data_IF_544582150043
#
_entry.id   IF_544582150043
#
_cell.length_a   1.000
_cell.length_b   1.000
_cell.length_c   1.000
_cell.angle_alpha   90.00
_cell.angle_beta   90.00
_cell.angle_gamma   90.00
#
_symmetry.space_group_name_H-M   'P 1'
#
loop_
_entity.id
_entity.type
_entity.pdbx_description
1 polymer ?
#
# COMPACT_ATOMS: atom_id res chain seq x y z
N UNK A 1 -85.86 -24.83 64.61
CA UNK A 1 -84.43 -24.69 65.36
C UNK A 1 -83.07 -25.33 64.35
N UNK A 2 -82.21 -23.97 64.87
CA UNK A 2 -81.18 -23.56 63.92
C UNK A 2 -80.32 -24.50 63.39
N UNK A 3 -80.68 -23.97 61.50
CA UNK A 3 -79.33 -24.83 60.80
C UNK A 3 -78.03 -23.60 60.37
N UNK A 4 -76.84 -23.93 60.49
CA UNK A 4 -75.81 -23.35 60.17
C UNK A 4 -75.20 -23.35 58.81
N UNK A 5 -75.39 -22.21 58.03
CA UNK A 5 -74.62 -22.57 57.03
C UNK A 5 -73.16 -22.12 56.92
N UNK A 6 -72.45 -23.28 55.97
CA UNK A 6 -70.90 -22.76 55.69
C UNK A 6 -70.45 -22.23 54.51
N UNK A 7 -69.95 -20.91 54.85
CA UNK A 7 -69.64 -20.51 53.46
C UNK A 7 -68.19 -20.97 52.84
N UNK A 8 -68.42 -21.43 52.65
CA UNK A 8 -66.78 -21.74 51.33
C UNK A 8 -66.41 -20.33 50.79
N UNK A 9 -64.93 -19.87 51.06
CA UNK A 9 -63.94 -19.07 50.44
C UNK A 9 -63.08 -19.97 49.79
N UNK A 10 -63.70 -19.72 48.52
CA UNK A 10 -62.60 -20.17 47.13
C UNK A 10 -61.80 -19.36 46.70
N UNK A 11 -59.92 -19.64 47.21
CA UNK A 11 -58.92 -19.05 46.89
C UNK A 11 -58.24 -18.78 45.10
N UNK A 12 -59.16 -17.97 44.67
CA UNK A 12 -58.38 -17.78 43.29
C UNK A 12 -56.71 -17.59 43.62
N UNK A 13 -56.08 -18.49 43.19
CA UNK A 13 -54.36 -18.07 42.84
C UNK A 13 -54.23 -17.68 41.09
N UNK A 14 -54.28 -16.66 41.15
CA UNK A 14 -53.61 -16.03 40.00
C UNK A 14 -51.96 -16.18 39.84
N UNK A 15 -51.47 -16.73 39.05
CA UNK A 15 -50.79 -17.22 38.43
C UNK A 15 -50.10 -16.35 37.30
N UNK A 16 -49.53 -15.34 37.64
CA UNK A 16 -48.62 -14.16 37.23
C UNK A 16 -47.53 -14.58 36.36
N UNK A 17 -47.76 -15.05 35.25
CA UNK A 17 -46.53 -15.43 34.00
C UNK A 17 -45.71 -14.12 34.02
N UNK A 18 -45.02 -14.18 34.58
CA UNK A 18 -43.47 -13.33 34.58
C UNK A 18 -43.28 -13.47 32.85
N UNK A 19 -43.58 -12.76 31.56
CA UNK A 19 -42.87 -12.96 30.53
C UNK A 19 -40.99 -12.47 30.83
N UNK A 20 -40.36 -13.33 30.80
CA UNK A 20 -39.13 -13.57 30.39
C UNK A 20 -38.85 -12.58 28.97
N UNK A 21 -38.56 -11.14 29.22
CA UNK A 21 -38.22 -10.10 27.91
C UNK A 21 -36.52 -11.05 27.84
N UNK A 22 -36.87 -11.75 26.42
CA UNK A 22 -35.37 -12.08 25.53
C UNK A 22 -34.61 -11.07 25.65
N UNK A 23 -33.38 -10.62 26.95
CA UNK A 23 -32.43 -9.81 26.57
C UNK A 23 -32.24 -9.32 25.02
N UNK A 24 -32.12 -7.98 24.36
CA UNK A 24 -31.88 -7.42 23.04
C UNK A 24 -30.77 -8.40 22.88
N UNK A 25 -30.78 -8.80 21.19
CA UNK A 25 -29.82 -9.53 20.17
C UNK A 25 -28.54 -8.28 21.04
N UNK A 26 -27.03 -9.10 21.45
CA UNK A 26 -26.21 -8.00 21.47
C UNK A 26 -25.66 -7.44 20.14
N UNK A 27 -25.54 -6.03 20.55
CA UNK A 27 -24.75 -5.64 19.11
C UNK A 27 -23.39 -6.20 18.42
N UNK A 28 -23.35 -6.29 17.04
CA UNK A 28 -22.13 -6.72 16.66
C UNK A 28 -21.20 -6.15 16.90
N UNK A 29 -20.17 -6.92 17.13
CA UNK A 29 -18.50 -6.13 17.34
C UNK A 29 -18.47 -5.41 16.33
N UNK A 30 -17.94 -4.34 17.25
CA UNK A 30 -17.07 -2.76 16.46
C UNK A 30 -16.08 -3.14 15.45
N UNK A 31 -15.57 -3.27 14.32
CA UNK A 31 -14.70 -3.46 13.43
C UNK A 31 -13.72 -2.76 13.35
N UNK A 32 -12.21 -2.56 13.09
CA UNK A 32 -11.45 -1.50 12.33
C UNK A 32 -11.63 -0.94 10.97
N UNK A 33 -11.92 -0.37 10.67
CA UNK A 33 -11.59 0.04 9.20
C UNK A 33 -10.52 0.62 8.68
N UNK A 34 -10.10 -0.35 8.02
CA UNK A 34 -8.83 -0.47 7.24
C UNK A 34 -8.72 1.00 6.41
N UNK A 35 -9.58 1.30 5.53
CA UNK A 35 -10.24 2.46 4.75
C UNK A 35 -10.68 3.03 5.14
N UNK A 36 -11.10 3.90 6.05
CA UNK A 36 -11.94 5.21 6.55
C UNK A 36 -12.07 6.66 5.62
N UNK A 37 -11.29 6.51 4.52
CA UNK A 37 -10.67 7.16 3.53
C UNK A 37 -11.68 6.84 2.27
N UNK A 38 -12.30 6.10 1.62
CA UNK A 38 -12.01 5.41 0.43
C UNK A 38 -11.91 6.21 -0.82
N UNK A 39 -11.66 5.81 -1.95
CA UNK A 39 -11.07 6.55 -3.21
C UNK A 39 -12.64 7.07 -3.88
N UNK A 40 -13.04 8.29 -3.78
CA UNK A 40 -13.82 9.38 -5.02
C UNK A 40 -13.29 9.12 -6.23
N UNK A 41 -12.43 8.92 -7.12
CA UNK A 41 -12.06 8.81 -8.16
C UNK A 41 -13.58 8.01 -9.02
N UNK A 42 -13.78 8.68 -10.16
CA UNK A 42 -14.83 8.55 -11.13
C UNK A 42 -14.08 8.26 -12.57
N UNK A 43 -14.22 7.46 -13.18
CA UNK A 43 -13.52 7.51 -14.45
C UNK A 43 -14.16 8.65 -15.23
N UNK A 44 -12.88 9.33 -16.30
CA UNK A 44 -13.54 10.43 -17.25
C UNK A 44 -14.56 9.76 -17.99
N UNK A 45 -15.04 10.85 -18.62
CA UNK A 45 -16.10 10.18 -19.75
C UNK A 45 -15.77 11.00 -20.87
N UNK A 46 -15.84 10.43 -22.00
CA UNK A 46 -15.56 11.27 -22.99
C UNK A 46 -16.13 10.47 -24.35
N UNK A 47 -16.11 10.92 -25.63
CA UNK A 47 -16.30 10.06 -26.78
C UNK A 47 -15.35 9.46 -27.42
N UNK A 48 -15.95 8.28 -27.60
CA UNK A 48 -15.16 7.09 -28.32
C UNK A 48 -13.94 7.28 -29.16
N UNK A 49 -13.40 6.99 -29.11
CA UNK A 49 -11.79 7.06 -29.58
C UNK A 49 -11.11 5.94 -29.49
N UNK A 50 -10.38 5.82 -31.23
CA UNK A 50 -9.97 4.96 -31.95
C UNK A 50 -8.58 5.73 -32.23
N UNK A 51 -7.59 4.89 -31.84
CA UNK A 51 -6.18 5.51 -32.31
C UNK A 51 -5.52 3.77 -33.70
N UNK A 52 -5.10 4.37 -34.34
CA UNK A 52 -4.74 3.41 -35.75
C UNK A 52 -3.47 3.66 -35.58
N UNK A 53 -3.25 2.65 -36.56
CA UNK A 53 -1.84 2.43 -37.52
C UNK A 53 -0.73 2.52 -36.60
N UNK A 54 -0.71 2.11 -35.04
CA UNK A 54 0.18 1.97 -34.26
C UNK A 54 1.00 0.25 -34.21
N UNK A 55 1.98 0.43 -33.34
CA UNK A 55 2.78 -0.69 -32.62
C UNK A 55 2.11 -0.94 -31.03
N UNK A 56 1.78 -2.23 -30.75
CA UNK A 56 0.86 -2.46 -29.43
C UNK A 56 1.81 -2.88 -28.86
N UNK A 57 2.27 -2.96 -27.65
CA UNK A 57 2.91 -4.04 -26.95
C UNK A 57 1.76 -4.22 -25.82
N UNK A 58 1.91 -5.12 -25.70
CA UNK A 58 0.61 -5.55 -24.41
C UNK A 58 1.01 -5.86 -23.00
N UNK A 59 2.60 -5.38 -22.77
CA UNK A 59 2.96 -5.68 -21.16
C UNK A 59 3.11 -7.32 -21.12
N UNK A 60 3.04 -7.89 -21.78
CA UNK A 60 3.17 -9.76 -21.28
C UNK A 60 4.35 -10.21 -22.43
N UNK A 61 4.98 -9.02 -22.89
CA UNK A 61 5.53 -9.56 -24.12
C UNK A 61 5.33 -9.70 -25.59
N UNK A 62 4.11 -9.92 -25.99
CA UNK A 62 3.28 -10.02 -27.12
C UNK A 62 3.32 -7.85 -27.94
N UNK A 63 3.41 -8.22 -29.23
CA UNK A 63 3.63 -7.30 -30.36
C UNK A 63 2.75 -7.43 -31.05
N UNK A 64 1.92 -5.95 -31.47
CA UNK A 64 1.40 -6.17 -32.43
C UNK A 64 1.55 -4.65 -33.50
N UNK A 65 1.90 -5.13 -34.70
CA UNK A 65 2.25 -3.75 -35.89
C UNK A 65 1.12 -3.52 -36.31
N UNK A 66 0.91 -2.11 -36.96
CA UNK A 66 -0.11 -1.86 -37.62
C UNK A 66 -1.56 -2.17 -37.04
N UNK A 67 -1.53 -2.02 -35.48
CA UNK A 67 -2.97 -2.24 -34.51
C UNK A 67 -3.59 -1.30 -34.05
N UNK A 68 -4.76 -1.27 -33.64
CA UNK A 68 -5.57 -0.54 -33.43
C UNK A 68 -5.87 -0.21 -32.19
N UNK A 69 -6.49 0.47 -31.36
CA UNK A 69 -6.79 0.59 -30.01
C UNK A 69 -7.97 1.46 -29.69
N UNK A 70 -9.44 1.14 -29.34
CA UNK A 70 -10.51 1.66 -29.10
C UNK A 70 -10.75 2.10 -27.41
N UNK A 71 -10.85 3.11 -27.13
CA UNK A 71 -11.19 3.59 -25.83
C UNK A 71 -12.66 4.44 -25.79
N UNK A 72 -13.16 4.11 -24.84
CA UNK A 72 -14.82 5.36 -24.51
C UNK A 72 -14.88 5.06 -22.57
N UNK A 73 -15.68 6.33 -22.29
CA UNK A 73 -16.24 6.08 -20.94
C UNK A 73 -14.57 6.14 -19.85
N UNK A 74 -13.57 6.00 -20.48
CA UNK A 74 -12.34 5.95 -19.03
C UNK A 74 -11.63 4.59 -19.31
N UNK A 75 -12.21 3.65 -20.64
CA UNK A 75 -11.59 2.21 -20.23
C UNK A 75 -11.39 1.89 -21.68
N UNK A 76 -10.23 1.01 -21.97
CA UNK A 76 -10.25 0.53 -23.11
C UNK A 76 -11.25 -1.02 -23.30
N UNK A 77 -11.91 -0.60 -24.50
CA UNK A 77 -13.20 -1.65 -25.04
C UNK A 77 -12.61 -2.73 -26.09
N UNK A 78 -11.60 -2.02 -27.10
CA UNK A 78 -11.00 -2.97 -27.77
C UNK A 78 -9.50 -3.01 -28.15
N UNK A 79 -8.85 -3.49 -28.61
CA UNK A 79 -7.26 -3.91 -28.98
C UNK A 79 -7.37 -4.96 -30.21
N UNK A 80 -7.02 -4.59 -31.65
CA UNK A 80 -7.17 -5.74 -32.56
C UNK A 80 -6.42 -5.04 -33.66
N UNK A 81 -6.01 -5.17 -34.90
CA UNK A 81 -5.55 -5.21 -36.10
C UNK A 81 -5.83 -4.04 -37.07
N UNK A 82 -5.20 -3.51 -38.03
CA UNK A 82 -5.98 -2.55 -39.10
C UNK A 82 -7.57 -2.33 -39.20
N UNK A 83 -7.91 -3.70 -39.42
CA UNK A 83 -9.78 -3.82 -39.48
C UNK A 83 -10.47 -3.89 -38.54
N UNK A 84 -10.12 -3.60 -36.86
CA UNK A 84 -11.04 -3.25 -36.34
C UNK A 84 -11.73 -1.85 -36.34
N UNK A 85 -13.55 -2.05 -35.94
CA UNK A 85 -14.35 -1.14 -36.35
C UNK A 85 -14.14 0.28 -35.71
N UNK A 86 -14.56 1.19 -35.95
CA UNK A 86 -14.65 2.21 -34.87
C UNK A 86 -15.75 2.26 -34.29
N UNK A 87 -16.11 2.55 -33.05
CA UNK A 87 -17.38 2.92 -32.92
C UNK A 87 -18.00 3.90 -33.61
N UNK A 88 -19.41 4.10 -33.54
CA UNK A 88 -20.30 5.13 -34.10
C UNK A 88 -19.67 6.41 -33.61
N UNK A 89 -19.48 7.76 -34.20
CA UNK A 89 -19.16 8.75 -33.95
C UNK A 89 -17.65 9.27 -33.37
N UNK A 90 -16.98 7.99 -33.26
CA UNK A 90 -15.27 7.97 -32.30
C UNK A 90 -14.51 9.03 -33.15
N UNK A 91 -13.56 9.09 -32.16
CA UNK A 91 -13.01 10.41 -32.62
C UNK A 91 -11.24 9.27 -33.66
N UNK A 92 -11.23 9.76 -34.67
CA UNK A 92 -9.74 8.90 -35.21
C UNK A 92 -8.57 9.48 -34.90
N UNK A 93 -7.67 8.62 -34.49
CA UNK A 93 -6.40 9.20 -34.08
C UNK A 93 -5.56 8.58 -34.77
N UNK A 94 -4.68 8.85 -35.78
CA UNK A 94 -3.77 8.35 -36.94
C UNK A 94 -2.14 8.42 -35.72
N UNK A 95 -1.51 7.02 -35.24
CA UNK A 95 -0.21 6.38 -34.51
C UNK A 95 0.58 6.14 -35.82
N UNK A 96 0.33 6.83 -36.73
CA UNK A 96 1.82 5.93 -37.68
C UNK A 96 2.78 6.37 -37.02
N UNK A 97 3.78 5.39 -36.97
CA UNK A 97 5.14 5.12 -36.24
C UNK A 97 5.42 5.92 -34.56
N UNK A 98 4.18 5.45 -33.95
CA UNK A 98 3.99 5.69 -32.89
C UNK A 98 3.51 4.02 -32.02
N UNK A 99 4.03 4.05 -30.91
CA UNK A 99 3.86 2.80 -30.15
C UNK A 99 2.77 3.62 -28.98
N UNK A 100 1.97 2.07 -28.71
CA UNK A 100 0.95 2.31 -27.71
C UNK A 100 1.05 0.75 -26.83
N UNK A 101 1.07 1.68 -25.41
CA UNK A 101 1.77 0.34 -24.27
C UNK A 101 1.09 0.70 -23.27
N UNK A 102 0.80 -0.43 -22.54
CA UNK A 102 0.50 -0.20 -20.44
C UNK A 102 1.03 1.55 -20.24
N UNK A 103 0.12 2.12 -19.76
CA UNK A 103 0.42 2.84 -18.36
C UNK A 103 1.73 2.58 -17.48
N UNK A 104 2.94 2.95 -17.34
CA UNK A 104 3.62 2.55 -16.14
C UNK A 104 3.36 2.72 -14.75
N UNK A 105 3.51 1.89 -14.06
CA UNK A 105 3.26 1.93 -12.66
C UNK A 105 4.47 1.84 -11.78
N UNK A 106 4.87 3.39 -11.06
CA UNK A 106 5.67 3.58 -10.42
C UNK A 106 5.51 3.17 -9.21
N UNK A 107 6.13 1.79 -8.58
CA UNK A 107 6.34 1.13 -7.11
C UNK A 107 6.87 2.07 -6.18
N UNK A 108 7.54 3.00 -6.32
CA UNK A 108 8.30 3.73 -5.12
C UNK A 108 8.50 5.31 -5.58
N UNK A 109 7.26 5.79 -5.22
CA UNK A 109 7.24 7.45 -5.59
C UNK A 109 7.52 8.36 -4.73
N UNK A 110 7.70 9.78 -3.71
CA UNK A 110 7.24 10.67 -3.33
C UNK A 110 6.89 11.76 -3.56
N UNK A 111 6.02 11.62 -4.77
CA UNK A 111 5.45 12.99 -5.45
C UNK A 111 4.41 13.80 -4.32
N UNK A 112 4.08 14.43 -4.50
CA UNK A 112 3.03 15.39 -3.26
C UNK A 112 3.57 15.23 -2.00
N UNK A 113 4.41 14.68 -1.60
CA UNK A 113 4.81 14.74 -0.55
C UNK A 113 6.40 15.58 0.00
N UNK A 114 7.11 15.30 -0.72
CA UNK A 114 8.17 16.40 -1.03
C UNK A 114 7.78 17.30 -2.72
N UNK A 115 6.48 18.13 -2.53
CA UNK A 115 6.34 18.67 -4.35
C UNK A 115 7.31 20.06 -4.31
N UNK A 116 7.05 20.38 -5.79
CA UNK A 116 7.98 21.38 -6.35
C UNK A 116 7.06 22.40 -6.35
N UNK A 117 7.68 23.36 -5.79
CA UNK A 117 9.32 23.37 -5.41
C UNK A 117 9.48 23.07 -3.67
N UNK A 118 10.38 22.51 -4.53
CA UNK A 118 11.18 21.70 -3.01
C UNK A 118 11.65 22.80 -1.47
N UNK A 119 10.78 23.08 -0.80
CA UNK A 119 11.24 24.12 0.37
C UNK A 119 10.74 23.08 2.25
N UNK A 120 11.04 23.67 2.65
CA UNK A 120 11.30 23.05 4.08
C UNK A 120 9.71 22.94 4.60
N UNK A 121 8.78 23.53 4.40
CA UNK A 121 7.47 23.66 4.52
C UNK A 121 6.77 22.78 4.17
N UNK A 122 7.26 22.18 2.74
CA UNK A 122 6.53 21.17 1.19
C UNK A 122 7.23 19.70 1.58
N UNK A 123 8.25 19.60 3.30
CA UNK A 123 8.84 18.23 2.90
C UNK A 123 8.27 17.47 4.20
N UNK A 124 7.10 16.78 3.68
CA UNK A 124 6.06 15.79 4.43
C UNK A 124 6.51 14.26 4.31
N UNK A 125 7.65 14.20 3.70
CA UNK A 125 7.22 12.71 3.35
C UNK A 125 8.60 11.68 4.67
N UNK A 126 8.59 12.74 5.99
CA UNK A 126 8.90 11.52 7.10
C UNK A 126 8.32 12.24 8.43
N UNK A 127 7.77 11.62 9.29
CA UNK A 127 7.64 12.07 10.42
C UNK A 127 8.58 11.59 10.99
N UNK A 128 9.78 12.89 11.48
CA UNK A 128 10.78 12.86 12.17
C UNK A 128 10.72 12.32 13.98
N UNK A 129 9.55 12.66 14.41
CA UNK A 129 9.38 12.32 15.89
C UNK A 129 9.81 11.41 16.64
N UNK A 130 10.23 10.03 15.94
CA UNK A 130 10.27 8.94 16.51
C UNK A 130 10.68 8.03 15.67
N UNK A 131 11.61 7.03 15.92
CA UNK A 131 12.16 6.13 14.92
C UNK A 131 10.88 4.76 14.33
N UNK A 132 9.32 5.16 15.42
CA UNK A 132 8.70 4.04 15.03
C UNK A 132 6.92 4.68 15.11
N UNK A 133 6.25 5.32 13.89
CA UNK A 133 5.60 6.19 13.28
C UNK A 133 4.40 5.50 12.60
N UNK A 134 4.03 4.06 12.85
CA UNK A 134 3.06 3.67 11.95
C UNK A 134 1.73 4.13 11.89
N UNK A 135 1.49 4.78 12.41
CA UNK A 135 0.14 5.61 12.68
C UNK A 135 -0.30 6.89 11.40
N UNK A 136 0.85 7.11 10.87
CA UNK A 136 0.86 8.40 9.86
C UNK A 136 0.89 7.79 8.83
N UNK A 137 -0.31 8.46 7.63
CA UNK A 137 -0.28 7.82 6.30
C UNK A 137 0.17 8.88 5.32
N UNK A 138 0.95 8.31 4.01
CA UNK A 138 1.58 9.61 3.17
C UNK A 138 0.11 10.45 2.13
N UNK A 139 -0.76 9.51 2.47
CA UNK A 139 -2.43 9.76 2.26
C UNK A 139 -2.62 11.37 2.81
N UNK A 140 -2.04 11.71 3.76
CA UNK A 140 -2.59 12.94 4.33
C UNK A 140 -2.14 14.12 4.06
N UNK A 141 -0.50 13.28 3.36
CA UNK A 141 0.30 14.87 3.10
C UNK A 141 0.64 14.95 1.70
N UNK A 142 0.05 13.77 0.62
CA UNK A 142 0.34 14.00 -0.59
C UNK A 142 -0.50 15.23 -1.15
N UNK A 143 -0.12 16.43 -1.65
CA UNK A 143 -0.34 17.59 -2.44
C UNK A 143 -0.73 17.18 -4.06
N UNK A 144 -2.09 17.16 -4.04
CA UNK A 144 -2.61 16.71 -5.44
C UNK A 144 -2.33 17.58 -6.82
N UNK A 145 -1.77 18.98 -6.28
CA UNK A 145 -1.56 19.89 -7.60
C UNK A 145 0.24 19.98 -7.15
N UNK A 146 0.74 19.21 -6.93
CA UNK A 146 2.09 19.28 -7.25
C UNK A 146 2.47 18.95 -8.49
N UNK A 147 3.69 19.79 -9.10
CA UNK A 147 3.58 19.56 -10.96
C UNK A 147 4.58 18.65 -11.17
N UNK A 148 5.03 17.68 -10.42
CA UNK A 148 6.18 16.53 -10.23
C UNK A 148 5.04 15.49 -11.17
N UNK A 149 3.40 15.39 -10.32
CA UNK A 149 2.50 14.42 -11.14
C UNK A 149 1.97 14.46 -12.63
N UNK A 150 1.83 15.75 -13.48
CA UNK A 150 1.87 16.30 -14.91
C UNK A 150 3.04 15.68 -15.52
N UNK A 151 4.02 16.38 -14.91
CA UNK A 151 5.53 15.81 -15.64
C UNK A 151 6.01 14.81 -15.88
N UNK A 152 5.43 13.71 -14.64
CA UNK A 152 5.72 12.56 -14.85
C UNK A 152 4.46 11.77 -15.44
N UNK A 153 3.61 11.95 -15.95
CA UNK A 153 2.46 11.39 -17.03
C UNK A 153 2.95 12.04 -17.98
N UNK A 154 3.59 13.29 -18.09
CA UNK A 154 3.84 13.97 -19.44
C UNK A 154 4.90 13.16 -20.69
N UNK A 155 6.17 13.30 -19.32
CA UNK A 155 7.26 12.89 -19.97
C UNK A 155 7.79 11.65 -19.79
N UNK A 156 7.31 10.98 -18.51
CA UNK A 156 7.48 9.36 -18.22
C UNK A 156 6.73 8.38 -18.31
N UNK A 157 4.93 8.82 -18.62
CA UNK A 157 4.19 7.77 -19.18
C UNK A 157 3.48 6.88 -17.68
N UNK A 158 3.72 7.50 -17.00
CA UNK A 158 3.87 7.42 -15.59
C UNK A 158 2.31 7.50 -15.00
N UNK A 159 1.38 6.49 -15.19
CA UNK A 159 0.04 6.45 -14.78
C UNK A 159 -0.86 6.36 -13.78
N UNK A 160 -0.27 5.57 -12.61
CA UNK A 160 -0.19 4.88 -11.37
C UNK A 160 1.20 5.29 -10.86
N UNK A 161 0.96 5.69 -9.35
CA UNK A 161 2.39 5.33 -8.60
C UNK A 161 1.75 5.20 -7.27
N UNK A 162 2.96 4.39 -6.38
CA UNK A 162 3.10 4.03 -4.91
C UNK A 162 2.97 5.35 -4.25
N UNK A 163 2.58 6.25 -3.96
CA UNK A 163 3.43 6.98 -2.65
C UNK A 163 3.23 6.71 -1.66
N UNK A 164 4.69 6.64 -0.95
CA UNK A 164 5.87 6.13 0.41
C UNK A 164 6.19 6.76 0.98
N UNK A 165 5.91 6.81 2.26
CA UNK A 165 6.59 8.04 3.64
C UNK A 165 8.40 7.44 3.22
N UNK A 166 9.28 8.15 3.40
CA UNK A 166 10.57 8.13 3.35
C UNK A 166 10.92 6.78 4.48
N UNK A 167 12.33 6.92 4.22
CA UNK A 167 12.90 5.91 5.19
C UNK A 167 13.86 6.27 6.38
N UNK A 168 13.16 7.45 6.80
CA UNK A 168 14.01 8.15 7.81
C UNK A 168 13.47 6.68 9.15
N UNK A 169 12.41 6.86 9.34
CA UNK A 169 11.75 5.72 10.35
C UNK A 169 11.69 4.10 9.96
N UNK A 170 11.90 3.64 10.89
CA UNK A 170 11.91 1.78 11.07
C UNK A 170 10.53 1.36 10.55
N UNK A 171 10.04 2.45 11.10
CA UNK A 171 7.97 2.19 10.43
C UNK A 171 8.17 3.35 10.08
N UNK A 172 7.62 3.65 9.14
CA UNK A 172 7.63 4.96 8.73
C UNK A 172 6.07 5.34 8.56
N UNK A 173 5.15 4.81 8.16
CA UNK A 173 3.80 4.68 8.16
C UNK A 173 3.11 3.87 6.85
N UNK A 174 1.85 4.51 6.52
CA UNK A 174 1.14 3.91 5.67
C UNK A 174 1.32 4.86 3.90
N UNK A 175 1.46 3.92 2.89
CA UNK A 175 1.96 4.41 1.66
C UNK A 175 0.24 4.34 1.11
N UNK A 176 0.00 5.03 -0.11
CA UNK A 176 -1.19 4.82 -0.99
C UNK A 176 -0.89 4.65 -2.04
N UNK A 177 -1.66 4.29 -2.79
CA UNK A 177 -2.05 4.17 -4.44
C UNK A 177 -2.64 4.68 -5.05
N UNK A 178 -1.66 5.63 -6.03
CA UNK A 178 -2.49 6.90 -6.96
C UNK A 178 -2.82 6.50 -8.47
N UNK A 179 -4.14 7.09 -8.80
CA UNK A 179 -3.68 7.08 -9.85
C UNK A 179 -3.48 8.50 -10.62
N UNK A 180 -2.27 8.38 -11.38
CA UNK A 180 -1.82 10.29 -11.89
C UNK A 180 -3.22 10.81 -12.66
N UNK A 181 -3.81 11.28 -12.40
CA UNK A 181 -5.15 12.22 -12.67
C UNK A 181 -5.08 13.40 -12.03
N UNK A 182 -5.85 14.48 -12.50
CA UNK A 182 -5.37 15.66 -12.26
C UNK A 182 -7.00 15.55 -11.00
N UNK A 183 -6.94 15.98 -9.94
CA UNK A 183 -7.66 16.05 -8.76
C UNK A 183 -7.47 16.96 -7.32
N UNK A 184 -8.70 17.91 -7.06
CA UNK A 184 -8.19 18.52 -6.42
C UNK A 184 -8.64 17.86 -4.47
N UNK A 185 -8.66 16.54 -4.89
CA UNK A 185 -8.43 15.87 -3.19
C UNK A 185 -7.35 14.43 -3.29
N UNK A 186 -7.08 13.83 -2.68
CA UNK A 186 -6.15 12.43 -2.79
C UNK A 186 -7.28 11.82 -2.63
N UNK A 187 -8.42 11.44 -2.35
CA UNK A 187 -9.04 10.42 -2.41
C UNK A 187 -9.77 10.66 -4.05
N UNK A 188 -9.89 11.69 -4.92
CA UNK A 188 -10.13 11.41 -5.81
C UNK A 188 -8.47 11.36 -7.09
N UNK A 189 -7.96 10.90 -6.18
CA UNK A 189 -6.19 10.50 -7.12
C UNK A 189 -6.55 8.76 -6.60
N UNK A 190 -7.11 8.51 -5.48
CA UNK A 190 -6.99 6.94 -4.78
C UNK A 190 -7.19 5.86 -5.82
N UNK A 191 -6.46 5.26 -5.82
CA UNK A 191 -6.50 3.98 -6.76
C UNK A 191 -7.71 3.06 -6.35
N UNK A 192 -8.75 2.76 -6.45
CA UNK A 192 -9.48 2.20 -6.50
C UNK A 192 -9.81 0.61 -5.40
N UNK A 193 -9.46 0.31 -4.64
CA UNK A 193 -9.66 -0.94 -4.33
C UNK A 193 -8.23 -0.97 -3.77
N UNK A 194 -7.11 -0.17 -4.32
CA UNK A 194 -5.35 -0.76 -4.03
C UNK A 194 -5.61 -0.95 -2.71
N UNK A 195 -4.94 -1.90 -1.68
CA UNK A 195 -4.45 -2.00 -0.48
C UNK A 195 -3.29 -1.03 0.31
N UNK A 196 -3.21 -0.45 1.20
CA UNK A 196 -2.31 0.16 1.84
C UNK A 196 -0.83 -0.58 2.11
N UNK A 197 -0.05 0.10 1.42
CA UNK A 197 1.46 -0.50 2.48
C UNK A 197 1.43 0.08 3.49
N UNK A 198 2.62 -0.69 4.30
CA UNK A 198 3.31 -0.42 5.45
C UNK A 198 4.85 0.25 4.89
N UNK A 199 5.46 1.85 4.97
CA UNK A 199 6.84 1.84 4.92
C UNK A 199 8.07 1.65 5.83
N UNK A 200 8.43 0.47 6.05
CA UNK A 200 9.90 0.59 6.63
C UNK A 200 11.06 0.74 6.32
N UNK A 201 12.11 0.78 7.21
CA UNK A 201 13.46 0.63 6.64
C UNK A 201 14.16 -0.17 7.86
N UNK A 202 15.39 -0.24 6.94
CA UNK A 202 16.45 -0.97 7.64
C UNK A 202 17.71 -0.45 7.73
N UNK A 203 18.57 -0.36 8.12
CA UNK A 203 19.99 -0.24 7.71
C UNK A 203 20.04 1.65 8.20
N UNK A 204 21.23 1.82 7.49
CA UNK A 204 21.98 3.30 8.06
C UNK A 204 21.06 4.52 8.28
N UNK A 205 19.75 5.09 7.50
CA UNK A 205 18.65 5.45 7.53
C UNK A 205 18.11 6.19 9.22
N UNK A 206 17.77 4.94 9.40
CA UNK A 206 17.23 5.26 10.88
C UNK A 206 18.66 5.55 11.95
N UNK A 207 19.32 4.99 11.86
CA UNK A 207 20.82 5.34 12.88
C UNK A 207 21.03 6.44 12.68
N UNK A 208 21.14 7.12 11.26
CA UNK A 208 21.84 8.41 11.15
C UNK A 208 20.55 9.41 11.75
N UNK A 209 19.02 9.31 11.26
CA UNK A 209 18.14 10.18 12.11
C UNK A 209 17.59 10.35 13.24
N UNK A 210 17.86 9.14 13.96
CA UNK A 210 17.59 8.71 15.19
C UNK A 210 19.14 8.58 16.13
N UNK A 211 19.72 8.05 16.04
CA UNK A 211 20.98 7.43 16.71
C UNK A 211 21.37 9.19 18.01
N UNK A 212 21.14 10.16 17.35
CA UNK A 212 22.11 11.44 18.22
C UNK A 212 20.55 11.95 19.03
N UNK A 213 19.58 11.26 18.57
CA UNK A 213 18.22 11.58 19.37
C UNK A 213 17.54 10.77 20.41
N UNK A 214 18.18 9.94 20.97
CA UNK A 214 17.62 8.73 22.08
C UNK A 214 17.15 7.40 21.56
N UNK A 215 17.35 7.93 19.96
CA UNK A 215 16.66 6.51 19.22
C UNK A 215 17.48 5.77 18.86
N UNK A 216 17.42 4.07 18.18
CA UNK A 216 18.72 3.35 17.78
C UNK A 216 19.74 3.96 17.06
N UNK A 217 20.48 3.91 17.37
CA UNK A 217 22.14 4.20 17.08
C UNK A 217 22.95 3.12 15.77
N UNK A 218 22.35 2.19 16.40
CA UNK A 218 22.87 0.55 15.44
C UNK A 218 22.48 -0.19 14.77
N UNK A 219 22.52 -1.17 14.20
CA UNK A 219 21.84 -2.10 13.78
C UNK A 219 21.05 -3.19 14.55
N UNK A 220 21.87 -3.26 15.46
CA UNK A 220 21.01 -4.12 16.50
C UNK A 220 20.21 -3.55 17.06
N UNK A 221 20.49 -1.84 17.57
CA UNK A 221 19.42 -1.42 18.46
C UNK A 221 18.00 -1.38 16.99
N UNK A 222 18.06 -1.46 15.73
CA UNK A 222 17.24 -1.01 14.61
C UNK A 222 16.35 -2.55 14.71
N UNK A 223 16.95 -3.62 14.87
CA UNK A 223 16.34 -4.75 15.13
C UNK A 223 15.50 -4.75 16.47
N UNK A 224 16.35 -4.53 17.62
CA UNK A 224 15.66 -4.71 18.80
C UNK A 224 14.69 -3.42 19.25
N UNK A 225 14.25 -2.60 18.51
CA UNK A 225 13.17 -1.87 18.00
C UNK A 225 11.86 -1.94 17.65
N UNK A 226 12.53 -2.74 16.59
CA UNK A 226 11.21 -2.93 15.23
C UNK A 226 11.05 -4.61 15.99
N UNK A 227 11.45 -5.27 16.45
CA UNK A 227 10.88 -6.79 17.25
C UNK A 227 10.05 -6.49 18.15
N UNK A 228 10.03 -5.35 19.55
CA UNK A 228 9.62 -4.61 20.75
C UNK A 228 8.09 -3.95 20.01
N UNK A 229 8.37 -3.47 18.79
CA UNK A 229 6.74 -3.05 18.08
C UNK A 229 6.17 -3.98 17.46
N UNK A 230 6.67 -5.53 16.95
CA UNK A 230 6.10 -6.34 16.43
C UNK A 230 5.43 -6.88 17.96
N UNK A 231 6.03 -7.48 18.92
CA UNK A 231 5.60 -7.71 20.30
C UNK A 231 3.93 -7.57 20.85
N UNK A 232 4.64 -5.39 20.42
CA UNK A 232 3.13 -4.79 21.06
C UNK A 232 1.85 -5.52 19.85
N UNK A 233 2.59 -5.37 18.88
CA UNK A 233 1.11 -5.40 17.89
C UNK A 233 0.28 -7.27 17.63
N UNK A 234 1.49 -7.49 18.23
CA UNK A 234 0.92 -9.81 18.11
C UNK A 234 -0.22 -9.03 19.45
N UNK A 235 0.10 -8.48 20.70
CA UNK A 235 -0.35 -8.21 22.05
C UNK A 235 -2.05 -7.81 22.02
N UNK A 236 -1.86 -6.73 20.73
CA UNK A 236 -3.08 -5.66 20.48
C UNK A 236 -4.12 -6.10 19.61
N UNK A 237 -3.25 -7.02 18.58
CA UNK A 237 -4.35 -8.34 17.80
C UNK A 237 -5.00 -9.29 18.60
N UNK A 238 -4.19 -10.11 19.46
CA UNK A 238 -4.71 -10.84 19.49
C UNK A 238 -5.76 -10.47 20.72
N UNK A 239 -6.08 -9.55 21.65
CA UNK A 239 -6.58 -8.73 21.89
C UNK A 239 -8.12 -8.12 21.47
N UNK A 240 -8.26 -7.31 20.13
CA UNK A 240 -8.99 -7.14 19.07
C UNK A 240 -9.41 -8.52 18.38
N UNK A 241 -9.19 -9.80 18.58
CA UNK A 241 -9.08 -10.96 17.65
C UNK A 241 -10.51 -11.41 18.75
N UNK A 242 -9.82 -11.52 20.24
CA UNK A 242 -10.41 -12.14 21.52
C UNK A 242 -11.82 -11.24 21.51
N UNK A 243 -11.88 -9.78 20.83
CA UNK A 243 -13.08 -9.24 21.46
C UNK A 243 -14.29 -9.34 20.05
N UNK A 244 -13.36 -9.68 18.74
CA UNK A 244 -14.50 -9.65 17.18
C UNK A 244 -14.92 -11.55 17.34
N UNK A 245 -14.37 -12.32 18.28
CA UNK A 245 -14.98 -13.84 18.19
C UNK A 245 -15.89 -13.92 19.10
N UNK A 246 -15.67 -13.05 20.46
CA UNK A 246 -16.47 -14.04 21.76
C UNK A 246 -17.17 -12.41 22.41
N UNK A 247 -17.07 -11.32 21.94
CA UNK A 247 -17.73 -10.21 22.34
C UNK A 247 -16.90 -9.74 23.76
N UNK A 248 -17.45 -8.66 24.64
CA UNK A 248 -17.13 -8.34 25.75
C UNK A 248 -16.49 -6.91 25.82
N UNK A 249 -15.34 -6.95 26.49
CA UNK A 249 -15.11 -5.51 27.20
C UNK A 249 -14.20 -5.33 25.36
N UNK A 250 -14.64 -3.62 24.59
CA UNK A 250 -14.06 -3.33 23.63
C UNK A 250 -12.47 -3.30 24.02
N UNK A 251 -11.47 -3.46 23.40
CA UNK A 251 -9.94 -2.93 23.34
C UNK A 251 -9.48 -1.38 23.39
N UNK A 252 -9.14 -1.05 24.18
CA UNK A 252 -8.42 0.57 23.88
C UNK A 252 -8.08 0.47 22.15
N UNK A 253 -8.48 1.78 21.33
CA UNK A 253 -7.58 1.73 19.95
C UNK A 253 -6.10 2.42 20.18
N UNK A 254 -5.64 1.99 19.45
CA UNK A 254 -4.18 2.61 19.45
C UNK A 254 -3.57 2.66 17.33
N UNK A 255 -3.44 3.80 16.94
CA UNK A 255 -3.75 3.90 15.59
C UNK A 255 -2.27 3.85 14.98
N UNK A 256 -1.84 3.38 15.81
CA UNK A 256 -0.47 2.56 15.94
C UNK A 256 -0.34 1.29 15.47
N UNK A 257 -0.80 0.70 16.04
CA UNK A 257 -0.91 -1.18 16.43
C UNK A 257 -2.35 -1.47 15.63
N UNK A 258 -3.11 -0.56 14.89
CA UNK A 258 -4.55 -0.71 14.11
C UNK A 258 -3.40 -0.89 12.38
N UNK A 259 -2.58 -0.09 12.21
CA UNK A 259 -1.84 -0.56 11.16
C UNK A 259 -1.03 -1.83 11.36
N UNK A 260 -0.32 -1.74 12.19
CA UNK A 260 0.04 -3.49 12.35
C UNK A 260 -0.38 -4.58 12.28
N UNK A 261 -1.88 -4.35 12.99
CA UNK A 261 -2.39 -5.20 12.48
C UNK A 261 -3.06 -5.29 11.41
N UNK A 262 -3.37 -4.57 10.69
CA UNK A 262 -3.23 -4.55 9.27
C UNK A 262 -2.46 -5.66 8.59
N UNK A 263 -1.01 -5.17 8.76
CA UNK A 263 -0.13 -6.20 8.38
C UNK A 263 -0.17 -7.30 8.82
N UNK A 264 -0.40 -8.00 9.69
CA UNK A 264 -0.52 -9.73 10.55
C UNK A 264 -1.92 -9.72 10.06
N UNK A 265 -3.21 -9.29 10.00
CA UNK A 265 -3.96 -9.69 8.71
C UNK A 265 -3.49 -9.90 7.36
N UNK A 266 -2.83 -9.56 6.74
CA UNK A 266 -2.17 -10.05 5.76
C UNK A 266 -2.94 -8.63 4.75
N UNK A 267 -4.09 -7.76 4.84
CA UNK A 267 -4.06 -6.63 4.22
C UNK A 267 -3.57 -5.44 4.24
N UNK A 268 -2.61 -5.36 5.02
CA UNK A 268 -1.74 -3.79 4.38
C UNK A 268 -0.47 -4.59 4.45
N UNK A 269 0.30 -4.57 3.13
CA UNK A 269 1.29 -4.63 2.70
C UNK A 269 2.82 -4.38 3.24
N UNK A 270 3.96 -5.17 3.15
CA UNK A 270 5.39 -4.37 3.79
C UNK A 270 5.85 -4.26 2.01
N UNK A 271 6.15 -2.78 2.24
CA UNK A 271 7.15 -1.96 1.39
C UNK A 271 8.50 -2.10 2.67
N UNK A 272 9.61 -2.91 2.27
CA UNK A 272 10.52 -2.07 3.58
C UNK A 272 12.21 -1.86 2.56
N UNK A 273 11.89 -0.34 3.01
CA UNK A 273 13.48 0.51 2.27
C UNK A 273 15.08 -0.79 3.24
N UNK A 274 15.69 -1.78 2.06
CA UNK A 274 17.17 -1.95 2.80
C UNK A 274 18.04 -2.09 1.49
N UNK A 275 19.08 -1.64 1.42
CA UNK A 275 20.22 -1.82 0.88
C UNK A 275 21.20 -3.19 0.54
N UNK A 276 21.72 -3.66 1.79
CA UNK A 276 22.52 -5.08 2.37
C UNK A 276 21.43 -6.52 2.40
N UNK A 277 22.77 -7.75 1.43
CA UNK A 277 21.65 -8.55 1.70
C UNK A 277 21.86 -9.23 2.75
N UNK A 278 22.39 -9.11 4.12
CA UNK A 278 22.51 -9.66 5.22
C UNK A 278 21.42 -8.65 5.77
N UNK A 279 21.06 -7.48 5.66
CA UNK A 279 19.93 -6.79 6.34
C UNK A 279 18.51 -7.41 5.97
N UNK A 280 17.99 -7.43 4.77
CA UNK A 280 17.13 -7.85 4.01
C UNK A 280 17.26 -9.45 4.74
N UNK A 281 17.71 -9.89 4.87
CA UNK A 281 18.09 -11.71 5.36
C UNK A 281 17.49 -11.68 6.61
N UNK A 282 18.08 -10.95 7.75
CA UNK A 282 17.37 -10.41 9.09
C UNK A 282 15.85 -10.20 8.95
N UNK A 283 15.73 -9.28 7.93
CA UNK A 283 14.12 -9.05 7.82
C UNK A 283 13.12 -9.72 7.75
N UNK A 284 13.55 -10.77 6.87
CA UNK A 284 13.05 -12.05 6.34
C UNK A 284 13.20 -13.35 7.18
N UNK A 285 14.01 -13.48 8.30
CA UNK A 285 13.87 -14.20 9.21
C UNK A 285 13.30 -13.49 10.81
N UNK A 286 13.13 -11.98 10.75
CA UNK A 286 12.11 -11.58 11.40
C UNK A 286 10.59 -11.17 10.74
N UNK A 287 10.41 -11.13 9.62
CA UNK A 287 8.69 -11.46 9.44
C UNK A 287 8.35 -13.16 9.91
N UNK A 288 9.38 -14.28 9.91
CA UNK A 288 8.69 -15.59 9.95
C UNK A 288 8.65 -15.46 11.54
N UNK A 289 9.71 -14.97 12.13
CA UNK A 289 9.61 -15.01 13.79
C UNK A 289 7.88 -14.13 14.32
N UNK A 290 7.49 -13.32 13.85
CA UNK A 290 6.57 -12.59 13.61
C UNK A 290 4.62 -12.97 12.81
N UNK A 291 5.30 -13.72 12.14
CA UNK A 291 4.29 -13.55 10.81
C UNK A 291 3.51 -12.87 10.06
N UNK A 292 4.36 -11.82 9.92
CA UNK A 292 3.64 -11.18 8.80
C UNK A 292 4.46 -10.97 7.70
N UNK A 293 4.17 -10.86 6.18
CA UNK A 293 5.08 -11.12 4.59
C UNK A 293 4.96 -9.78 4.40
N UNK A 294 7.12 -9.80 4.00
CA UNK A 294 7.06 -9.09 3.01
C UNK A 294 6.85 -8.95 1.79
N UNK A 295 6.42 -7.61 1.05
CA UNK A 295 5.70 -7.64 -0.17
C UNK A 295 7.19 -7.38 -1.10
N UNK A 296 7.77 -6.21 -0.81
CA UNK A 296 8.69 -5.97 -1.58
C UNK A 296 9.88 -5.17 -0.68
N UNK A 297 11.38 -5.43 -0.72
CA UNK A 297 12.42 -4.54 -0.64
C UNK A 297 12.26 -3.89 -1.78
N UNK A 298 13.18 -2.50 -1.38
CA UNK A 298 13.37 -1.46 -2.37
C UNK A 298 14.48 -1.54 -1.72
N UNK A 299 14.85 -0.36 -3.44
CA UNK A 299 16.62 -0.21 -3.84
C UNK A 299 17.00 -1.21 -3.55
N UNK A 300 17.11 -2.26 -2.50
CA UNK A 300 17.62 -3.88 -2.48
C UNK A 300 18.91 -3.90 -3.18
N UNK A 301 19.95 -3.11 -3.05
CA UNK A 301 21.38 -2.59 -4.02
C UNK A 301 22.03 -4.03 -4.36
N UNK A 302 21.83 -4.67 -2.77
CA UNK A 302 22.42 -5.97 -3.04
C UNK A 302 21.35 -7.33 -3.26
N UNK A 303 20.33 -7.42 -3.64
CA UNK A 303 19.42 -8.20 -4.58
C UNK A 303 20.01 -9.41 -4.58
N UNK A 304 20.79 -9.36 -5.27
CA UNK A 304 21.44 -10.35 -6.43
C UNK A 304 22.60 -11.23 -5.68
N UNK A 305 22.85 -10.94 -4.30
CA UNK A 305 23.28 -11.74 -3.45
C UNK A 305 22.21 -13.00 -2.75
N UNK A 306 21.69 -12.66 -2.83
CA UNK A 306 20.22 -13.41 -2.24
C UNK A 306 19.06 -13.55 -2.91
N UNK A 307 19.35 -13.67 -4.26
CA UNK A 307 18.15 -13.71 -5.20
C UNK A 307 17.28 -14.59 -5.08
N UNK A 308 18.19 -16.16 -4.61
CA UNK A 308 17.41 -17.30 -4.26
C UNK A 308 16.97 -16.98 -3.33
N UNK A 309 17.35 -16.70 -2.19
CA UNK A 309 16.44 -16.20 -1.05
C UNK A 309 15.42 -15.26 -1.24
N UNK A 310 15.41 -14.43 -2.27
CA UNK A 310 13.61 -13.73 -2.45
C UNK A 310 12.76 -14.75 -3.02
N UNK A 311 13.43 -15.23 -4.14
CA UNK A 311 12.84 -16.26 -5.05
C UNK A 311 12.22 -17.36 -4.18
N UNK A 312 12.69 -17.90 -3.24
CA UNK A 312 11.85 -18.36 -2.68
C UNK A 312 11.11 -18.39 -1.54
N UNK A 313 10.96 -16.94 -1.13
CA UNK A 313 10.14 -16.44 -0.40
C UNK A 313 9.03 -15.42 -1.19
N UNK A 314 9.16 -15.34 -2.26
CA UNK A 314 7.86 -14.65 -3.33
C UNK A 314 8.18 -13.58 -2.65
N UNK A 315 9.59 -12.51 -2.87
CA UNK A 315 9.58 -11.61 -1.89
C UNK A 315 10.10 -10.59 -3.46
N UNK A 316 9.64 -9.45 -4.24
CA UNK A 316 9.79 -8.56 -5.15
C UNK A 316 11.24 -7.45 -4.61
N UNK A 317 11.64 -7.62 -5.43
CA UNK A 317 13.16 -6.46 -5.15
C UNK A 317 12.49 -5.20 -6.15
N UNK A 318 12.30 -4.16 -5.79
CA UNK A 318 12.06 -2.78 -6.25
C UNK A 318 13.67 -2.01 -6.81
N UNK A 319 14.04 -1.97 -7.90
CA UNK A 319 15.36 -1.77 -7.94
C UNK A 319 16.15 -0.73 -8.43
N UNK A 320 16.76 -0.23 -8.47
CA UNK A 320 17.62 1.22 -9.47
C UNK A 320 18.58 0.40 -10.56
N UNK A 321 18.08 1.02 -11.73
CA UNK A 321 19.26 0.42 -12.55
C UNK A 321 20.21 0.64 -12.69
N UNK A 322 20.73 2.04 -12.18
CA UNK A 322 22.44 2.32 -12.44
C UNK A 322 22.12 3.20 -11.04
N UNK A 323 21.52 3.65 -10.22
CA UNK A 323 22.07 4.84 -9.09
C UNK A 323 22.12 3.82 -7.48
N UNK A 324 23.90 3.36 -7.69
CA UNK A 324 24.88 3.23 -6.44
C UNK A 324 25.70 4.04 -6.42
N UNK A 325 26.35 3.77 -5.34
CA UNK A 325 27.69 4.08 -4.67
C UNK A 325 27.57 5.73 -4.16
N UNK A 326 26.72 6.05 -3.86
CA UNK A 326 26.54 7.29 -3.46
C UNK A 326 26.77 7.59 -1.61
N UNK A 327 26.64 5.94 -1.44
CA UNK A 327 26.71 5.77 0.36
C UNK A 327 26.88 4.71 0.75
N UNK A 328 27.64 4.36 1.86
CA UNK A 328 28.35 3.11 2.11
C UNK A 328 27.49 1.89 1.72
N UNK A 329 26.42 2.07 2.00
CA UNK A 329 25.54 0.82 2.17
C UNK A 329 24.75 0.52 0.73
N UNK A 330 24.84 0.80 -0.16
CA UNK A 330 24.92 1.08 -1.71
C UNK A 330 26.16 1.08 -2.83
N UNK A 331 27.40 1.03 -1.57
CA UNK A 331 28.96 0.90 -2.51
C UNK A 331 28.77 -0.22 -3.42
N UNK A 332 28.61 -1.46 -3.38
CA UNK A 332 28.61 -2.83 -3.75
C UNK A 332 27.15 -3.28 -4.49
N UNK A 333 27.11 -1.93 -5.81
CA UNK A 333 25.77 -2.20 -6.40
C UNK A 333 26.58 -2.74 -7.67
N UNK A 334 25.27 -3.38 -8.61
CA UNK A 334 25.92 -3.49 -10.25
C UNK A 334 24.64 -3.74 -11.20
N UNK A 335 25.40 -3.09 -11.80
CA UNK A 335 24.20 -2.88 -13.00
C UNK A 335 23.50 -4.68 -13.39
N UNK A 336 23.95 -5.25 -13.46
CA UNK A 336 23.56 -6.69 -13.39
C UNK A 336 22.12 -7.31 -12.09
N UNK A 337 22.55 -6.39 -11.27
CA UNK A 337 21.19 -6.43 -10.16
C UNK A 337 19.82 -7.18 -10.95
N UNK A 338 19.35 -6.56 -11.51
CA UNK A 338 17.80 -6.79 -11.92
C UNK A 338 17.76 -7.85 -12.62
N UNK A 339 18.55 -7.90 -13.77
CA UNK A 339 18.60 -9.21 -14.93
C UNK A 339 19.19 -10.71 -13.75
N UNK A 340 19.96 -10.31 -12.75
CA UNK A 340 19.91 -11.73 -11.70
C UNK A 340 19.41 -12.06 -11.06
N UNK A 341 18.74 -10.99 -10.31
CA UNK A 341 16.75 -11.23 -9.69
C UNK A 341 16.36 -12.14 -10.22
N UNK A 342 16.12 -11.58 -11.35
CA UNK A 342 14.81 -12.27 -12.47
C UNK A 342 15.39 -13.40 -12.61
N UNK A 343 16.30 -14.01 -13.52
CA UNK A 343 16.49 -14.93 -13.70
C UNK A 343 16.84 -16.02 -12.50
N UNK A 344 17.20 -15.66 -11.76
CA UNK A 344 17.11 -16.45 -10.00
C UNK A 344 15.27 -16.91 -9.73
N UNK A 345 14.37 -16.36 -10.81
CA UNK A 345 12.71 -16.63 -10.46
C UNK A 345 12.40 -15.51 -9.64
N UNK A 346 12.50 -14.89 -8.87
CA UNK A 346 12.60 -13.69 -7.99
C UNK A 346 11.94 -12.82 -8.83
N UNK A 347 10.81 -11.73 -8.78
CA UNK A 347 10.26 -10.59 -8.74
C UNK A 347 11.18 -9.52 -8.77
N UNK A 348 11.44 -9.06 -9.81
CA UNK A 348 12.60 -7.94 -10.24
C UNK A 348 11.80 -6.62 -10.74
N UNK A 349 11.92 -5.35 -10.20
CA UNK A 349 11.17 -4.12 -10.24
C UNK A 349 12.21 -2.87 -10.67
N UNK A 350 11.80 -2.51 -11.92
CA UNK A 350 12.50 -1.09 -12.22
C UNK A 350 11.52 0.09 -11.34
N UNK A 351 12.44 0.80 -10.39
CA UNK A 351 11.85 1.91 -9.43
C UNK A 351 13.00 2.92 -9.83
N UNK A 352 11.96 4.38 -9.67
CA UNK A 352 13.03 5.59 -10.00
C UNK A 352 13.67 6.10 -8.43
N UNK A 353 12.55 6.28 -7.58
CA UNK A 353 12.72 7.34 -6.23
C UNK A 353 12.98 8.52 -6.00
N UNK A 354 13.00 9.19 -7.32
CA UNK A 354 13.56 10.19 -7.84
C UNK A 354 12.63 11.06 -8.33
N UNK A 355 12.10 12.04 -8.09
CA UNK A 355 11.23 13.67 -8.87
C UNK A 355 11.49 13.98 -10.14
N UNK A 356 12.75 14.02 -10.79
CA UNK A 356 13.47 13.83 -11.84
C UNK A 356 13.85 12.99 -12.89
N UNK A 357 14.19 11.68 -12.32
CA UNK A 357 14.13 10.52 -12.60
C UNK A 357 12.92 9.48 -12.90
N UNK A 358 11.84 10.18 -12.38
CA UNK A 358 10.90 9.11 -12.68
C UNK A 358 9.95 9.79 -13.93
N UNK A 359 10.71 10.42 -15.04
CA UNK A 359 10.32 11.21 -15.83
C UNK A 359 10.72 11.21 -17.17
N UNK A 360 12.44 10.36 -17.61
CA UNK A 360 12.83 9.94 -18.45
C UNK A 360 12.67 8.39 -18.33
#
# INVERSE_FOLDING_TARGET
MRGSAIVGVALAAAFLSACAATPPPKAPPIRINEDPYPSTYSRYSGAPTIIRNVTIFDGEGGRLDNGSVVFADGAIVATGDASLAAPAGAITIDGTGKFVTPGIIDVHSHLGDYPSPGTEGNSDGNEATGASRPEVWAEHSVWPQDPGFSRALANGGVTALQVLPGSANLFGGRSVVLKNVPARTVQGMKFPGAPYGLKMACGENPKRVYGNKGGPGTRMGNVAVTRATWLKAQEYDRKWDKYEKAGGDMPGRDLAMDTLRGVLDGKIMIHNHCYRADEMAIMIDMSHEFGYKISTFHHAVESYKIADLLAREGICSAMWADWYGFKMESYDGIKENIPLVDRAGACAIVHSDDANGIQR
#
